data_IF_463814351507
#
_entry.id   IF_463814351507
#
_cell.length_a   1.000
_cell.length_b   1.000
_cell.length_c   1.000
_cell.angle_alpha   90.00
_cell.angle_beta   90.00
_cell.angle_gamma   90.00
#
_symmetry.space_group_name_H-M   'P 1'
#
loop_
_entity.id
_entity.type
_entity.pdbx_description
1 polymer ?
#
# COMPACT_ATOMS: atom_id res chain seq x y z
N UNK A 1 8.03 -3.63 -6.47
CA UNK A 1 7.15 -2.52 -5.97
C UNK A 1 7.44 -0.95 -5.49
N UNK A 2 7.00 -0.02 -6.43
CA UNK A 2 7.48 1.17 -5.75
C UNK A 2 5.79 1.60 -5.71
N UNK A 3 5.92 2.45 -4.23
CA UNK A 3 5.12 3.05 -3.43
C UNK A 3 5.29 4.52 -3.13
N UNK A 4 3.87 5.66 -3.63
CA UNK A 4 4.78 7.03 -2.84
C UNK A 4 3.31 7.74 -2.63
N UNK A 5 3.29 7.73 -1.08
CA UNK A 5 2.35 9.13 -0.47
C UNK A 5 2.68 10.36 -0.66
N UNK A 6 2.06 11.26 -0.81
CA UNK A 6 1.74 12.65 -0.33
C UNK A 6 0.61 12.89 0.32
N UNK A 7 1.12 13.17 1.73
CA UNK A 7 0.15 13.66 2.67
C UNK A 7 -0.48 15.35 2.68
N UNK A 8 -0.13 15.55 1.49
CA UNK A 8 -0.91 17.12 1.63
C UNK A 8 -2.23 16.79 0.72
N UNK A 9 -1.88 16.35 -0.36
CA UNK A 9 -2.72 16.09 -1.26
C UNK A 9 -3.32 14.05 -1.02
N UNK A 10 -3.39 13.44 0.02
CA UNK A 10 -3.82 12.39 0.09
C UNK A 10 -4.06 11.56 -1.14
N UNK A 11 -3.16 11.54 -1.62
CA UNK A 11 -2.65 10.51 -3.10
C UNK A 11 -1.76 9.64 -2.78
N UNK A 12 -1.82 8.36 -3.03
CA UNK A 12 -0.77 7.38 -3.44
C UNK A 12 -1.33 7.01 -4.75
N UNK A 13 0.54 7.08 -4.89
CA UNK A 13 1.16 6.43 -6.29
C UNK A 13 1.64 4.51 -6.22
N UNK A 14 0.88 3.62 -6.18
CA UNK A 14 1.51 2.27 -6.44
C UNK A 14 2.14 1.92 -8.42
N UNK A 15 3.67 1.48 -8.27
CA UNK A 15 3.63 1.17 -9.66
C UNK A 15 4.49 -0.08 -9.23
N UNK A 16 4.73 -1.28 -10.70
CA UNK A 16 4.71 -2.37 -10.45
C UNK A 16 6.15 -2.50 -11.09
N UNK A 17 6.69 -1.88 -12.29
CA UNK A 17 7.59 -1.74 -13.23
C UNK A 17 7.41 -0.15 -13.19
N UNK A 18 9.10 0.32 -13.74
CA UNK A 18 9.77 1.64 -14.14
C UNK A 18 9.11 1.52 -15.66
N UNK A 19 8.06 2.16 -16.42
CA UNK A 19 8.16 2.10 -17.69
C UNK A 19 7.73 3.77 -18.09
N UNK A 20 8.58 4.48 -19.18
CA UNK A 20 8.98 6.03 -19.14
C UNK A 20 7.31 5.80 -20.02
N UNK A 21 6.88 5.42 -21.10
CA UNK A 21 5.19 5.24 -21.68
C UNK A 21 4.31 5.32 -20.75
N UNK A 22 3.36 5.82 -20.36
CA UNK A 22 2.53 5.20 -19.98
C UNK A 22 0.84 6.10 -19.58
N UNK A 23 0.24 5.62 -19.81
CA UNK A 23 -1.24 6.48 -19.86
C UNK A 23 -2.27 5.86 -18.08
N UNK A 24 -2.97 6.46 -17.90
CA UNK A 24 -4.10 6.40 -16.80
C UNK A 24 -6.05 6.42 -17.23
N UNK A 25 -6.62 5.43 -16.89
CA UNK A 25 -7.89 5.15 -17.31
C UNK A 25 -8.39 5.06 -16.09
N UNK A 26 -9.75 5.37 -16.11
CA UNK A 26 -10.53 5.14 -14.87
C UNK A 26 -10.87 3.87 -14.50
N UNK A 27 -10.70 3.52 -13.34
CA UNK A 27 -10.96 2.26 -13.04
C UNK A 27 -12.33 1.98 -12.03
N UNK A 28 -12.33 3.30 -10.78
CA UNK A 28 -13.20 3.34 -10.28
C UNK A 28 -13.30 4.37 -9.15
N UNK A 29 -13.99 4.94 -8.27
CA UNK A 29 -14.53 6.32 -7.55
C UNK A 29 -13.19 6.56 -6.89
N UNK A 30 -12.11 7.41 -7.15
CA UNK A 30 -11.14 7.71 -6.82
C UNK A 30 -9.65 6.24 -7.01
N UNK A 31 -9.83 5.56 -7.95
CA UNK A 31 -9.20 5.06 -8.20
C UNK A 31 -8.54 4.89 -9.83
N UNK A 32 -7.39 5.22 -10.33
CA UNK A 32 -6.96 4.82 -11.80
C UNK A 32 -6.03 3.97 -11.79
N UNK A 33 -6.08 3.10 -12.89
CA UNK A 33 -5.73 2.41 -12.93
C UNK A 33 -4.32 2.82 -14.17
N UNK A 34 -3.09 2.54 -13.53
CA UNK A 34 -1.74 3.01 -14.70
C UNK A 34 -1.72 1.70 -15.89
N UNK A 35 -1.91 2.18 -16.82
CA UNK A 35 -1.50 1.09 -17.95
C UNK A 35 0.01 1.66 -19.04
N UNK A 36 0.35 0.38 -19.45
CA UNK A 36 1.64 0.39 -19.96
C UNK A 36 1.14 0.90 -21.52
N UNK A 37 1.52 2.17 -22.58
CA UNK A 37 1.11 2.05 -23.94
C UNK A 37 1.98 0.93 -24.89
N UNK A 38 2.85 0.30 -24.28
CA UNK A 38 3.03 -0.18 -25.70
C UNK A 38 2.27 -1.61 -25.87
N UNK A 39 1.70 -1.84 -24.56
CA UNK A 39 1.20 -3.39 -24.54
C UNK A 39 0.27 -3.70 -23.59
N UNK A 40 -0.04 -2.46 -23.61
CA UNK A 40 -1.64 -2.10 -22.36
C UNK A 40 -1.75 -2.86 -20.77
N UNK A 41 -0.12 -3.62 -21.04
CA UNK A 41 -0.42 -3.77 -19.29
C UNK A 41 -1.01 -3.04 -18.38
N UNK A 42 -1.72 -3.58 -16.58
CA UNK A 42 -1.32 -3.25 -15.86
C UNK A 42 -0.34 -3.13 -14.79
N UNK A 43 0.42 -1.68 -15.01
CA UNK A 43 1.44 -1.28 -14.15
C UNK A 43 1.66 -1.12 -12.84
N UNK A 44 0.45 -0.04 -12.42
CA UNK A 44 0.36 0.53 -11.38
C UNK A 44 -1.20 0.81 -11.33
N UNK A 45 -1.22 1.53 -10.47
CA UNK A 45 -2.66 1.99 -9.82
C UNK A 45 -2.09 3.68 -8.78
N UNK A 46 -3.54 4.77 -9.19
CA UNK A 46 -3.46 5.81 -8.35
C UNK A 46 -4.53 5.77 -7.58
N UNK A 47 -4.36 6.07 -6.23
CA UNK A 47 -5.00 6.51 -5.24
C UNK A 47 -5.69 7.99 -4.89
N UNK A 48 -6.75 8.32 -5.26
CA UNK A 48 -7.45 9.72 -5.01
C UNK A 48 -7.75 9.52 -3.12
N UNK A 49 -7.69 10.54 -2.07
CA UNK A 49 -8.06 10.01 -1.04
C UNK A 49 -7.83 8.67 -0.46
N UNK A 50 -6.60 8.54 -0.63
CA UNK A 50 -6.01 7.36 -0.67
C UNK A 50 -5.87 6.51 1.07
N UNK A 51 -6.45 7.61 1.97
CA UNK A 51 -6.77 7.08 3.21
C UNK A 51 -8.07 6.13 3.36
N UNK A 52 -9.18 6.77 2.67
CA UNK A 52 -10.36 5.72 2.15
C UNK A 52 -10.33 4.89 1.30
N UNK A 53 -10.15 5.17 -0.18
CA UNK A 53 -9.82 4.07 -1.10
C UNK A 53 -9.02 2.79 -0.77
N UNK A 54 -7.88 2.93 -0.70
CA UNK A 54 -7.39 1.70 -0.35
C UNK A 54 -8.02 0.46 0.49
N UNK A 55 -8.56 1.04 1.86
CA UNK A 55 -9.36 0.12 2.27
C UNK A 55 -10.45 -0.85 1.34
N UNK A 56 -11.11 0.03 0.35
CA UNK A 56 -11.95 -0.80 -0.67
C UNK A 56 -11.52 -1.81 -1.33
N UNK A 57 -9.99 -1.08 -1.69
CA UNK A 57 -9.47 -1.81 -2.74
C UNK A 57 -9.20 -3.44 -3.00
N UNK A 58 -9.23 -3.86 -3.78
CA UNK A 58 -9.46 -5.71 -4.11
C UNK A 58 -8.62 -6.30 -4.87
N UNK A 59 -7.76 -5.24 -5.43
CA UNK A 59 -7.08 -6.62 -7.23
C UNK A 59 -5.97 -6.32 -6.62
N UNK A 60 -5.41 -6.37 -5.82
CA UNK A 60 -3.62 -6.08 -4.65
C UNK A 60 -3.67 -7.52 -3.97
N UNK A 61 -2.06 -7.95 -3.51
CA UNK A 61 -2.53 -9.06 -2.70
C UNK A 61 -2.17 -8.35 -1.75
N UNK A 62 -2.60 -9.42 -0.21
CA UNK A 62 -2.81 -9.36 1.15
C UNK A 62 -1.34 -8.18 1.45
N UNK A 63 -0.13 -8.78 0.79
CA UNK A 63 0.75 -7.95 1.31
C UNK A 63 1.36 -6.67 0.27
N UNK A 64 0.72 -6.55 -0.50
CA UNK A 64 0.58 -4.84 -1.59
C UNK A 64 0.05 -4.22 -0.56
N UNK A 65 -1.59 -4.36 -0.10
CA UNK A 65 -2.53 -3.97 0.39
C UNK A 65 -1.62 -3.57 2.06
N UNK A 66 -1.06 -4.60 2.92
CA UNK A 66 -0.48 -4.39 4.15
C UNK A 66 0.79 -3.33 3.48
N UNK A 67 1.76 -3.65 2.47
CA UNK A 67 2.35 -2.73 2.26
C UNK A 67 1.82 -0.78 2.21
N UNK A 68 0.56 -0.41 1.50
CA UNK A 68 0.05 0.35 1.33
C UNK A 68 -0.51 0.85 2.97
N UNK A 69 -1.24 0.29 3.13
CA UNK A 69 -1.63 0.70 4.84
C UNK A 69 -0.91 1.12 5.85
N UNK A 70 0.30 0.33 5.63
CA UNK A 70 1.85 0.49 6.58
C UNK A 70 2.22 1.77 6.53
N UNK A 71 2.38 2.29 4.91
CA UNK A 71 2.89 2.95 4.44
C UNK A 71 2.13 4.75 4.99
N UNK A 72 1.28 4.55 4.62
CA UNK A 72 -0.19 5.37 4.54
C UNK A 72 0.14 5.81 6.19
N UNK A 73 -0.15 5.32 6.65
CA UNK A 73 -0.17 5.56 8.62
C UNK A 73 0.92 5.56 9.21
N UNK A 74 2.18 4.80 8.54
CA UNK A 74 3.31 5.68 9.00
C UNK A 74 3.75 7.30 8.74
N UNK A 75 3.44 7.47 7.47
CA UNK A 75 3.75 9.13 7.10
C UNK A 75 2.22 10.10 7.42
N UNK A 76 1.24 9.48 7.66
CA UNK A 76 0.14 10.49 8.31
C UNK A 76 0.82 10.95 10.14
N UNK A 77 1.57 10.05 10.55
CA UNK A 77 1.93 9.98 11.67
C UNK A 77 3.34 11.23 11.46
N UNK A 78 3.76 11.32 10.63
CA UNK A 78 5.78 11.89 10.32
C UNK A 78 6.41 11.05 10.60
N UNK A 79 6.49 9.49 10.97
CA UNK A 79 7.81 8.66 10.97
C UNK A 79 8.29 8.19 9.52
N UNK A 80 9.84 7.75 9.90
CA UNK A 80 10.43 6.82 8.77
C UNK A 80 10.41 5.87 9.37
N UNK A 81 10.70 5.23 8.64
CA UNK A 81 10.94 3.40 8.77
C UNK A 81 11.48 3.32 9.63
N UNK A 82 12.93 4.06 9.91
CA UNK A 82 13.61 3.48 11.49
C UNK A 82 12.83 4.06 12.68
N UNK A 83 11.71 4.76 12.75
CA UNK A 83 11.24 5.15 13.70
C UNK A 83 9.84 4.21 14.07
N UNK A 84 9.26 3.77 13.29
CA UNK A 84 8.77 3.07 13.14
C UNK A 84 9.25 1.58 13.62
N UNK A 85 10.94 1.31 13.17
CA UNK A 85 11.79 0.14 13.49
C UNK A 85 11.66 0.20 14.56
N UNK A 86 11.94 1.08 15.22
CA UNK A 86 12.27 1.62 16.66
C UNK A 86 11.30 0.98 18.01
N UNK A 87 9.87 1.63 17.43
CA UNK A 87 8.81 1.20 18.05
C UNK A 87 8.41 0.01 17.73
N UNK A 88 8.52 -0.49 16.89
CA UNK A 88 7.70 -2.07 17.09
C UNK A 88 8.99 -3.13 17.26
N UNK A 89 9.95 -2.94 17.58
CA UNK A 89 11.50 -3.50 17.71
C UNK A 89 11.35 -4.48 16.09
N UNK A 90 10.74 -4.38 15.37
CA UNK A 90 10.91 -5.08 13.76
C UNK A 90 12.12 -4.57 13.06
N UNK A 91 13.23 -5.23 12.76
CA UNK A 91 14.36 -5.21 12.04
C UNK A 91 13.54 -3.74 10.69
N UNK A 92 14.55 -2.94 10.99
CA UNK A 92 14.17 -2.07 9.81
C UNK A 92 14.45 -2.71 8.56
N UNK A 93 15.07 -3.75 8.55
CA UNK A 93 15.26 -4.08 6.84
C UNK A 93 13.32 -5.16 6.52
N UNK A 94 13.27 -5.68 7.53
CA UNK A 94 11.71 -6.28 7.79
C UNK A 94 11.01 -5.52 7.00
N UNK A 95 11.04 -4.48 8.02
CA UNK A 95 10.06 -3.28 7.65
C UNK A 95 10.20 -2.53 6.05
N UNK A 96 11.22 -2.37 5.46
CA UNK A 96 11.25 -2.35 4.10
C UNK A 96 11.11 -3.27 3.08
N UNK A 97 11.02 -4.84 3.54
CA UNK A 97 10.32 -5.82 2.51
C UNK A 97 8.83 -5.75 3.00
N UNK A 98 8.21 -5.01 4.20
CA UNK A 98 7.14 -5.20 4.37
C UNK A 98 6.36 -3.68 3.65
N UNK A 99 7.06 -2.58 3.38
CA UNK A 99 6.69 -1.59 2.47
C UNK A 99 6.75 -1.72 0.83
N UNK A 100 7.78 -3.30 0.95
CA UNK A 100 7.53 -3.23 -0.39
C UNK A 100 6.31 -4.00 -1.58
N UNK A 101 5.60 -5.20 -0.23
CA UNK A 101 4.96 -6.38 -0.32
C UNK A 101 5.87 -7.08 -0.29
N UNK A 102 6.72 -8.04 -0.01
CA UNK A 102 8.26 -8.37 -0.56
C UNK A 102 8.21 -9.91 0.30
N UNK A 103 7.49 -9.21 1.36
CA UNK A 103 7.02 -10.34 2.40
C UNK A 103 5.66 -11.03 2.77
N UNK A 104 5.47 -12.15 3.05
CA UNK A 104 4.32 -12.41 3.99
C UNK A 104 4.72 -12.50 5.63
N UNK A 105 3.99 -11.32 6.10
CA UNK A 105 4.11 -10.96 7.27
C UNK A 105 3.37 -11.97 8.59
N UNK A 106 4.09 -12.04 9.68
CA UNK A 106 3.89 -12.80 10.54
C UNK A 106 2.44 -12.31 11.44
N UNK A 107 1.58 -13.08 11.85
CA UNK A 107 0.60 -12.32 12.94
C UNK A 107 1.64 -11.54 14.12
N UNK A 108 2.44 -11.96 14.75
CA UNK A 108 3.35 -11.46 15.50
C UNK A 108 3.57 -10.18 15.21
N UNK A 109 4.01 -9.59 13.91
CA UNK A 109 4.60 -8.23 13.31
C UNK A 109 3.57 -8.18 12.88
N UNK A 110 1.88 -8.46 12.69
CA UNK A 110 0.67 -7.43 12.28
C UNK A 110 1.02 -7.13 13.54
N UNK A 111 0.39 -7.99 14.52
CA UNK A 111 0.13 -7.23 15.89
C UNK A 111 1.13 -5.94 16.35
N UNK A 112 2.67 -5.95 16.26
CA UNK A 112 3.53 -5.26 16.75
C UNK A 112 2.78 -3.53 15.42
N UNK A 113 3.07 -3.90 14.12
CA UNK A 113 2.09 -2.68 13.35
C UNK A 113 0.90 -2.75 14.21
N UNK A 114 0.15 -2.88 14.37
CA UNK A 114 -1.02 -2.47 14.58
C UNK A 114 -1.02 -1.74 15.83
N UNK A 115 -0.24 -2.09 16.83
CA UNK A 115 0.09 -1.14 18.00
C UNK A 115 0.47 0.04 17.94
N UNK A 116 1.72 -0.02 16.97
CA UNK A 116 2.33 0.93 16.42
C UNK A 116 1.46 2.40 15.55
N UNK A 117 0.57 1.58 15.20
CA UNK A 117 -0.24 2.33 13.78
C UNK A 117 -1.56 2.24 14.74
N UNK A 118 -2.25 2.87 15.81
CA UNK A 118 -3.16 2.05 16.15
C UNK A 118 -4.36 2.54 15.05
N UNK A 119 -4.30 3.50 14.60
CA UNK A 119 -5.51 3.65 13.04
C UNK A 119 -5.40 2.83 11.70
N UNK A 120 -4.88 1.86 11.95
CA UNK A 120 -4.37 1.22 10.76
C UNK A 120 -5.50 0.05 10.71
N UNK A 121 -6.32 0.01 9.60
CA UNK A 121 -7.35 -1.15 9.82
C UNK A 121 -6.49 -2.38 9.25
N UNK A 122 -6.27 -3.10 9.45
CA UNK A 122 -5.95 -4.44 9.25
C UNK A 122 -7.16 -5.69 8.50
N UNK A 123 -8.12 -5.14 9.33
CA UNK A 123 -9.30 -6.28 8.79
C UNK A 123 -9.82 -5.99 7.17
N UNK A 124 -9.35 -5.12 6.82
CA UNK A 124 -9.24 -4.86 5.21
C UNK A 124 -8.36 -6.05 4.66
N UNK A 125 -7.38 -6.54 5.09
CA UNK A 125 -6.58 -7.46 4.29
C UNK A 125 -6.95 -9.07 4.00
N UNK A 126 -8.32 -9.29 4.84
CA UNK A 126 -8.83 -10.73 4.58
C UNK A 126 -9.82 -9.61 3.22
N UNK A 127 -9.54 -10.23 1.96
CA UNK A 127 -10.53 -10.03 0.83
C UNK A 127 -11.85 -11.13 1.10
N UNK A 128 -12.92 -10.74 1.12
CA UNK A 128 -14.22 -12.09 0.98
C UNK A 128 -13.73 -12.66 -0.30
N UNK A 129 -13.75 -13.58 -0.29
CA UNK A 129 -14.39 -14.52 -1.38
C UNK A 129 -15.32 -13.69 -2.34
N UNK A 130 -15.04 -13.27 -3.48
CA UNK A 130 -15.93 -13.00 -4.84
C UNK A 130 -17.51 -14.18 -4.65
N UNK A 131 -18.11 -14.04 -3.97
CA UNK A 131 -19.01 -14.97 -4.45
C UNK A 131 -19.48 -14.74 -6.12
N UNK A 132 -19.15 -15.40 -6.74
CA UNK A 132 -19.25 -15.87 -8.30
C UNK A 132 -20.18 -17.15 -8.27
#
# INVERSE_FOLDING_TARGET
>A
MKINYDIKTNFMSLRFQSIDDSYVDDFSEGIDVVKSEVDDSIIGFNFYEASSTIKRFGEISVSGKLALLTKLHRKILGLTQQDLSSMTGIPLQTLKMIEKGEKDTSIENLSKIKKALPKIDLNCLSVSKIAS
#
